data_IF_706287788497
#
_entry.id   IF_706287788497
#
_cell.length_a   1.000
_cell.length_b   1.000
_cell.length_c   1.000
_cell.angle_alpha   90.00
_cell.angle_beta   90.00
_cell.angle_gamma   90.00
#
_symmetry.space_group_name_H-M   'P 1'
#
loop_
_entity.id
_entity.type
_entity.pdbx_description
1 polymer ?
#
# COMPACT_ATOMS: atom_id res chain seq x y z
N UNK A 1 -13.79 4.71 -27.54
CA UNK A 1 -14.27 4.58 -26.02
C UNK A 1 -13.66 3.84 -25.54
N UNK A 2 -12.87 4.70 -24.89
CA UNK A 2 -11.36 4.21 -23.82
C UNK A 2 -12.10 3.99 -22.62
N UNK A 3 -11.94 2.87 -22.23
CA UNK A 3 -12.78 2.46 -20.62
C UNK A 3 -11.57 3.30 -19.60
N UNK A 4 -11.59 4.29 -19.32
CA UNK A 4 -11.14 4.79 -17.87
C UNK A 4 -11.13 4.04 -16.89
N UNK A 5 -9.83 2.81 -16.60
CA UNK A 5 -9.44 1.80 -15.73
C UNK A 5 -9.54 2.88 -14.68
N UNK A 6 -10.89 3.25 -13.94
CA UNK A 6 -10.72 3.94 -12.77
C UNK A 6 -10.10 2.43 -11.17
N UNK A 7 -9.28 3.07 -10.49
CA UNK A 7 -8.33 1.94 -9.56
C UNK A 7 -9.87 1.88 -8.31
N UNK A 8 -10.45 0.54 -8.24
CA UNK A 8 -11.00 0.24 -7.10
C UNK A 8 -11.11 0.55 -6.16
N UNK A 9 -11.68 1.08 -5.38
CA UNK A 9 -11.04 1.93 -3.84
C UNK A 9 -10.42 0.23 -3.08
N UNK A 10 -9.68 0.19 -2.57
CA UNK A 10 -8.78 -0.10 -1.62
C UNK A 10 -7.89 -1.31 -2.84
N UNK A 11 -7.40 -1.12 -4.27
CA UNK A 11 -6.82 -2.04 -4.78
C UNK A 11 -5.67 -1.03 -4.67
N UNK A 12 -4.35 -2.17 -5.15
CA UNK A 12 -3.06 -1.34 -5.41
C UNK A 12 -2.66 -1.15 -6.77
N UNK A 13 -2.65 0.31 -7.36
CA UNK A 13 -2.14 0.53 -8.43
C UNK A 13 -1.31 -0.67 -9.38
N UNK A 14 -1.57 -0.86 -10.20
CA UNK A 14 -0.74 -2.03 -11.53
C UNK A 14 0.88 -1.55 -11.28
N UNK A 15 1.03 -0.25 -11.43
CA UNK A 15 2.05 0.39 -11.65
C UNK A 15 1.89 1.45 -10.99
N UNK A 16 2.97 2.41 -10.22
CA UNK A 16 3.75 3.86 -10.39
C UNK A 16 5.01 4.01 -9.52
N UNK A 17 4.94 5.56 -9.64
CA UNK A 17 5.93 6.11 -8.74
C UNK A 17 6.47 6.25 -7.39
N UNK A 18 7.02 4.48 -7.05
CA UNK A 18 7.12 4.67 -5.66
C UNK A 18 8.60 5.80 -4.95
N UNK A 19 7.84 6.24 -3.84
CA UNK A 19 8.47 7.49 -2.79
C UNK A 19 9.39 6.72 -2.56
N UNK A 20 10.48 6.46 -2.39
CA UNK A 20 11.75 6.34 -1.76
C UNK A 20 12.58 7.33 -0.52
N UNK A 21 12.39 8.49 -1.11
CA UNK A 21 12.77 9.07 0.00
C UNK A 21 12.38 10.90 -0.03
N UNK A 22 11.83 11.46 1.00
CA UNK A 22 11.42 12.67 0.97
C UNK A 22 12.92 13.78 1.45
N UNK A 23 13.09 14.60 0.65
CA UNK A 23 14.49 15.33 0.67
C UNK A 23 14.09 16.55 2.29
N UNK A 24 14.48 16.45 2.83
CA UNK A 24 14.53 17.83 4.24
C UNK A 24 14.33 19.28 3.48
N UNK A 25 13.36 19.90 3.46
CA UNK A 25 13.14 21.25 3.29
C UNK A 25 12.70 21.27 1.92
N UNK A 26 12.54 20.70 0.98
CA UNK A 26 11.98 20.21 -0.43
C UNK A 26 10.28 20.46 -0.01
N UNK A 27 9.63 20.98 -1.41
CA UNK A 27 8.75 21.19 -1.63
C UNK A 27 7.85 19.90 -1.47
N UNK A 28 8.29 18.28 -1.60
CA UNK A 28 7.63 17.57 -1.12
C UNK A 28 7.44 17.51 0.38
N UNK A 29 8.70 17.79 1.16
CA UNK A 29 8.68 17.68 2.88
C UNK A 29 7.66 18.75 3.78
N UNK A 30 6.93 19.48 2.39
CA UNK A 30 5.83 20.54 3.16
C UNK A 30 4.45 19.52 3.02
N UNK A 31 4.46 18.49 2.05
CA UNK A 31 3.27 18.10 2.10
C UNK A 31 3.20 16.93 2.63
N UNK A 32 2.52 16.02 2.82
CA UNK A 32 2.04 15.00 3.36
C UNK A 32 2.44 13.32 3.15
N UNK A 33 3.24 13.55 1.70
CA UNK A 33 3.77 12.66 1.01
C UNK A 33 4.82 11.65 1.80
N UNK A 34 4.46 10.44 2.49
CA UNK A 34 5.18 9.51 3.23
C UNK A 34 5.96 8.36 2.02
N UNK A 35 7.49 8.61 2.44
CA UNK A 35 8.89 8.01 1.59
C UNK A 35 8.53 6.42 1.52
N UNK A 36 8.69 5.29 1.04
CA UNK A 36 8.19 4.22 1.05
C UNK A 36 6.46 3.59 0.91
N UNK A 37 5.64 4.51 1.91
CA UNK A 37 4.04 3.97 1.76
C UNK A 37 3.61 4.66 0.21
N UNK A 38 3.84 5.53 0.00
CA UNK A 38 2.99 6.19 -1.32
C UNK A 38 4.06 6.28 -2.30
N UNK A 39 2.93 6.12 -3.31
CA UNK A 39 3.23 5.76 -4.96
C UNK A 39 2.22 7.36 -5.62
N UNK A 40 3.10 7.54 -6.57
CA UNK A 40 2.36 8.72 -7.27
C UNK A 40 1.90 7.79 -8.14
N UNK A 41 0.49 7.99 -8.44
CA UNK A 41 -0.13 7.17 -9.88
C UNK A 41 -0.66 8.33 -10.78
N UNK A 42 -0.34 9.23 -10.63
CA UNK A 42 -1.36 10.56 -11.79
C UNK A 42 -1.03 11.71 -10.96
N UNK A 43 -1.74 12.64 -11.77
CA UNK A 43 -1.51 14.33 -11.48
C UNK A 43 -3.02 15.17 -12.37
N UNK A 44 -3.02 15.66 -11.60
CA UNK A 44 -4.15 16.76 -12.38
C UNK A 44 -3.81 17.93 -12.35
N UNK A 45 -3.95 18.80 -13.22
CA UNK A 45 -3.88 20.34 -13.81
C UNK A 45 -4.76 20.75 -13.92
N UNK A 46 -5.21 22.11 -13.93
CA UNK A 46 -6.27 23.25 -14.05
C UNK A 46 -6.91 23.02 -15.40
N UNK A 47 -5.69 23.25 -16.35
CA UNK A 47 -6.20 23.05 -17.89
C UNK A 47 -5.70 21.74 -18.49
N UNK A 48 -5.74 20.62 -17.66
CA UNK A 48 -6.08 19.18 -18.47
C UNK A 48 -7.09 18.42 -17.87
N UNK A 49 -7.78 17.91 -18.30
CA UNK A 49 -8.23 16.78 -17.97
C UNK A 49 -7.62 15.64 -16.99
N UNK A 50 -7.70 15.18 -16.39
CA UNK A 50 -7.05 13.76 -15.70
C UNK A 50 -6.38 12.81 -16.11
N UNK A 51 -4.99 12.66 -15.99
CA UNK A 51 -4.39 11.97 -16.72
C UNK A 51 -4.52 10.42 -15.62
N UNK A 52 -5.24 10.04 -15.79
CA UNK A 52 -5.10 8.58 -15.08
C UNK A 52 -4.35 7.66 -16.10
N UNK A 53 -3.52 6.99 -16.02
CA UNK A 53 -2.61 5.90 -16.41
C UNK A 53 -1.13 5.73 -16.85
N UNK A 54 -0.52 4.79 -16.08
CA UNK A 54 0.52 4.74 -16.67
C UNK A 54 1.62 5.82 -16.43
N UNK A 55 1.91 7.05 -15.55
CA UNK A 55 3.33 7.91 -15.66
C UNK A 55 4.44 6.97 -15.91
N UNK A 56 4.93 7.44 -16.67
CA UNK A 56 6.20 7.32 -17.12
C UNK A 56 7.20 8.22 -16.13
N UNK A 57 8.34 7.64 -15.32
CA UNK A 57 9.51 8.63 -14.77
C UNK A 57 9.73 10.19 -16.00
N UNK A 58 9.78 9.75 -16.95
CA UNK A 58 10.19 11.17 -18.04
C UNK A 58 9.27 11.51 -18.10
N UNK A 59 8.05 11.19 -18.53
CA UNK A 59 6.89 11.93 -18.46
C UNK A 59 6.60 13.32 -17.41
N UNK A 60 6.67 12.27 -15.93
CA UNK A 60 6.04 13.16 -14.90
C UNK A 60 7.17 13.93 -14.83
N UNK A 61 8.77 14.16 -15.52
CA UNK A 61 9.80 14.87 -14.43
C UNK A 61 9.46 16.02 -15.99
N UNK A 62 8.71 15.87 -17.01
CA UNK A 62 8.54 16.72 -18.11
C UNK A 62 7.34 18.19 -17.19
N UNK A 63 5.94 17.34 -16.70
CA UNK A 63 4.80 17.62 -16.48
C UNK A 63 5.65 18.78 -15.12
N UNK A 64 6.27 17.94 -13.92
CA UNK A 64 6.83 18.77 -13.19
C UNK A 64 7.76 20.32 -13.63
N UNK A 65 8.45 20.05 -14.36
CA UNK A 65 9.37 21.17 -15.02
C UNK A 65 8.37 22.19 -15.56
N UNK A 66 7.32 21.67 -16.17
CA UNK A 66 5.92 22.63 -16.73
C UNK A 66 5.24 23.43 -16.09
N UNK A 67 5.42 22.60 -14.72
CA UNK A 67 4.67 23.59 -13.10
C UNK A 67 5.33 24.64 -12.70
N UNK A 68 6.42 24.27 -12.87
CA UNK A 68 7.50 25.13 -11.87
C UNK A 68 6.94 26.82 -11.64
N UNK A 69 6.97 26.80 -10.22
CA UNK A 69 6.24 27.70 -9.95
C UNK A 69 4.47 28.03 -9.65
N UNK A 70 4.08 26.66 -10.15
CA UNK A 70 2.75 26.92 -10.41
C UNK A 70 2.27 25.60 -9.38
N UNK A 71 0.99 25.45 -8.90
CA UNK A 71 0.31 24.38 -8.33
C UNK A 71 0.10 22.99 -8.78
N UNK A 72 0.18 22.09 -8.67
CA UNK A 72 -0.02 20.52 -9.39
C UNK A 72 -0.47 19.42 -8.64
N UNK A 73 -1.28 19.20 -8.31
CA UNK A 73 -2.31 17.98 -7.19
C UNK A 73 -2.03 17.15 -8.15
N UNK A 74 -0.71 16.15 -7.44
CA UNK A 74 -0.25 14.61 -7.64
C UNK A 74 -1.28 13.54 -6.91
N UNK A 75 -1.77 12.62 -7.21
CA UNK A 75 -2.65 11.86 -7.38
C UNK A 75 -1.76 10.88 -6.50
N UNK A 76 -1.92 10.42 -5.83
CA UNK A 76 -0.89 8.78 -4.71
C UNK A 76 -1.84 8.59 -4.13
N UNK A 77 -1.65 6.96 -3.96
CA UNK A 77 -1.78 5.88 -3.36
C UNK A 77 -1.04 5.46 -2.12
N UNK A 78 -1.81 5.32 -1.27
CA UNK A 78 -0.95 4.61 0.15
C UNK A 78 -1.47 3.46 0.48
N UNK A 79 0.08 2.89 0.67
CA UNK A 79 0.09 1.42 0.68
C UNK A 79 -0.50 1.19 2.24
N UNK A 80 -0.51 2.43 3.17
CA UNK A 80 -1.00 2.41 4.67
C UNK A 80 -2.71 2.38 4.83
N UNK A 81 -3.18 3.17 4.11
CA UNK A 81 -4.43 3.75 3.93
C UNK A 81 -5.10 3.19 2.92
N UNK A 82 -4.70 2.42 1.74
CA UNK A 82 -5.43 1.78 1.30
C UNK A 82 -5.88 2.87 0.22
N UNK A 83 -5.86 4.03 -0.25
CA UNK A 83 -6.87 5.06 -0.45
C UNK A 83 -5.84 5.59 -1.45
N UNK A 84 -6.35 6.21 -2.21
CA UNK A 84 -5.95 7.47 -3.33
C UNK A 84 -6.54 8.75 -2.80
N UNK A 85 -5.23 9.51 -2.66
CA UNK A 85 -5.79 11.23 -2.61
C UNK A 85 -4.90 12.25 -3.30
N UNK A 86 -5.45 13.30 -2.65
CA UNK A 86 -4.57 14.29 -4.03
C UNK A 86 -3.88 15.18 -3.15
N UNK A 87 -2.55 15.80 -4.01
CA UNK A 87 -1.68 16.23 -2.61
C UNK A 87 -1.43 17.17 -3.82
N UNK A 88 -1.85 18.59 -3.30
CA UNK A 88 -1.15 19.61 -3.79
C UNK A 88 0.47 20.55 -3.33
N UNK A 89 1.25 20.19 -4.71
CA UNK A 89 2.29 20.64 -4.58
C UNK A 89 2.93 21.90 -5.58
N UNK A 90 3.60 22.74 -4.99
CA UNK A 90 4.17 23.79 -5.97
C UNK A 90 5.86 23.61 -6.33
N UNK A 91 5.62 22.85 -7.66
CA UNK A 91 7.55 23.00 -7.78
C UNK A 91 8.42 23.95 -7.71
N UNK A 92 9.45 23.62 -7.12
CA UNK A 92 10.65 24.78 -7.10
C UNK A 92 11.99 24.25 -7.23
N UNK A 93 12.54 25.43 -7.12
CA UNK A 93 14.45 24.98 -7.37
C UNK A 93 14.89 25.94 -6.25
N UNK A 94 14.04 26.83 -5.63
CA UNK A 94 14.67 27.70 -4.97
C UNK A 94 15.02 26.82 -3.38
N UNK A 95 14.55 25.91 -3.03
CA UNK A 95 14.87 24.90 -1.97
C UNK A 95 16.49 24.56 -1.88
N UNK A 96 16.32 24.72 -3.24
CA UNK A 96 17.77 23.40 -3.45
C UNK A 96 19.16 24.13 -3.62
N UNK A 97 18.97 25.98 -3.82
CA UNK A 97 19.98 26.54 -3.87
C UNK A 97 20.97 26.56 -2.17
N UNK A 98 19.83 26.55 -1.59
CA UNK A 98 20.45 26.51 0.49
C UNK A 98 21.67 25.60 0.34
N UNK A 99 21.19 24.57 -0.46
CA UNK A 99 21.54 23.47 -0.08
C UNK A 99 23.87 23.18 -0.67
N UNK A 100 23.78 23.65 -1.85
CA UNK A 100 24.70 24.31 -2.70
C UNK A 100 25.46 24.70 -1.48
N UNK A 101 25.23 25.66 -0.90
CA UNK A 101 25.78 27.10 -0.26
C UNK A 101 26.85 26.06 1.22
N UNK A 102 26.29 25.04 1.29
CA UNK A 102 26.89 24.29 2.55
C UNK A 102 27.77 23.22 2.05
N UNK A 103 27.82 23.02 0.91
CA UNK A 103 28.97 22.05 0.57
C UNK A 103 29.94 22.12 0.22
N UNK A 104 31.35 22.30 0.73
CA UNK A 104 32.54 22.76 -0.25
C UNK A 104 32.76 22.20 -0.98
N UNK A 105 32.96 22.88 -2.73
CA UNK A 105 33.89 22.56 -3.21
C UNK A 105 34.05 21.81 -4.21
N UNK A 106 33.58 20.55 -4.33
CA UNK A 106 33.59 19.27 -5.52
C UNK A 106 32.39 19.66 -5.89
N UNK A 107 33.02 20.71 -7.63
CA UNK A 107 32.06 20.61 -8.92
C UNK A 107 31.60 18.46 -9.10
N UNK A 108 30.24 18.44 -8.64
CA UNK A 108 29.38 17.33 -8.84
C UNK A 108 28.73 17.93 -10.35
N UNK A 109 28.42 17.05 -11.39
CA UNK A 109 27.58 17.76 -12.97
C UNK A 109 26.44 18.46 -12.94
N UNK A 110 26.58 19.04 -13.89
CA UNK A 110 25.61 20.30 -14.11
C UNK A 110 23.72 18.91 -14.51
N UNK A 111 23.32 18.51 -13.56
CA UNK A 111 22.43 17.74 -12.91
C UNK A 111 21.56 19.09 -12.62
N UNK A 112 20.45 19.68 -13.14
CA UNK A 112 19.57 20.45 -12.83
C UNK A 112 19.19 19.99 -11.13
N UNK A 113 18.95 20.77 -10.44
CA UNK A 113 18.21 20.22 -8.89
C UNK A 113 17.08 19.80 -9.02
N UNK A 114 16.49 18.74 -8.19
CA UNK A 114 14.90 18.47 -8.09
C UNK A 114 14.38 19.36 -7.82
N UNK A 115 13.22 19.66 -8.49
CA UNK A 115 11.73 20.72 -8.15
C UNK A 115 11.22 19.98 -7.15
N UNK A 116 11.36 18.80 -7.07
CA UNK A 116 9.55 18.39 -5.96
C UNK A 116 11.20 17.96 -4.62
N UNK A 117 12.08 17.39 -4.83
CA UNK A 117 13.02 16.80 -3.76
C UNK A 117 12.54 15.51 -3.10
N UNK A 118 12.02 14.60 -4.28
CA UNK A 118 11.66 13.22 -4.08
C UNK A 118 12.85 12.68 -4.84
N UNK A 119 12.67 11.33 -4.19
CA UNK A 119 13.96 10.03 -5.14
C UNK A 119 12.52 9.14 -4.95
N UNK A 120 12.38 8.71 -6.41
CA UNK A 120 11.08 8.08 -6.55
C UNK A 120 11.71 6.53 -7.93
N UNK A 121 10.92 5.55 -7.87
CA UNK A 121 11.62 4.28 -8.80
C UNK A 121 10.25 3.98 -9.90
N UNK A 122 9.91 3.84 -10.68
CA UNK A 122 8.86 3.15 -11.07
C UNK A 122 8.75 1.78 -10.22
N UNK A 123 7.53 0.91 -10.31
CA UNK A 123 7.68 -0.17 -9.86
C UNK A 123 5.86 -0.57 -9.74
N UNK A 124 6.16 -2.05 -9.47
CA UNK A 124 4.37 -2.63 -9.22
C UNK A 124 3.98 -2.60 -7.74
N UNK A 125 3.37 -1.77 -6.91
CA UNK A 125 3.34 -2.01 -5.61
C UNK A 125 2.90 -3.08 -5.07
N UNK A 126 2.01 -4.07 -5.62
CA UNK A 126 2.31 -5.19 -4.89
C UNK A 126 3.54 -6.07 -4.47
N UNK A 127 4.49 -5.49 -5.52
CA UNK A 127 5.49 -6.93 -5.39
C UNK A 127 6.87 -5.38 -4.07
N UNK A 128 6.65 -4.53 -4.57
CA UNK A 128 7.73 -3.31 -3.76
C UNK A 128 7.13 -3.81 -2.38
N UNK A 129 5.83 -3.54 -1.96
CA UNK A 129 5.53 -4.03 -0.30
C UNK A 129 6.33 -5.35 0.30
N UNK A 130 6.33 -6.17 -0.70
CA UNK A 130 6.96 -7.64 -0.09
C UNK A 130 8.50 -7.68 0.29
N UNK A 131 9.15 -6.77 -0.69
CA UNK A 131 10.65 -7.15 -0.60
C UNK A 131 11.29 -6.19 0.76
N UNK A 132 10.42 -6.86 1.79
CA UNK A 132 11.19 -6.29 2.97
C UNK A 132 11.49 -7.16 4.19
N UNK A 133 12.65 -6.97 4.97
CA UNK A 133 13.30 -7.80 5.97
C UNK A 133 13.06 -7.63 7.43
N UNK A 134 12.12 -8.05 7.72
CA UNK A 134 11.62 -8.11 9.49
C UNK A 134 12.96 -8.21 10.27
N UNK A 135 13.52 -7.48 10.98
CA UNK A 135 14.39 -7.29 11.82
C UNK A 135 14.01 -8.30 13.71
N UNK A 136 13.88 -9.49 13.95
CA UNK A 136 13.76 -10.16 14.78
C UNK A 136 14.72 -10.45 15.78
N UNK A 137 15.36 -11.38 16.28
CA UNK A 137 16.48 -11.57 17.07
C UNK A 137 17.75 -10.61 16.82
N UNK A 138 18.40 -10.24 17.57
CA UNK A 138 19.11 -9.16 17.64
C UNK A 138 20.39 -9.46 18.81
N UNK A 139 21.47 -10.07 18.88
CA UNK A 139 22.12 -10.53 19.42
C UNK A 139 22.84 -9.26 20.29
N UNK A 140 23.48 -9.59 21.07
CA UNK A 140 24.14 -8.25 22.15
C UNK A 140 25.76 -8.65 21.94
N UNK A 141 26.00 -7.28 21.66
CA UNK A 141 27.35 -7.12 21.10
C UNK A 141 27.57 -7.07 19.45
N UNK A 142 26.41 -7.60 18.94
CA UNK A 142 26.42 -7.74 17.62
C UNK A 142 26.83 -6.87 16.78
N UNK A 143 27.12 -6.54 15.16
CA UNK A 143 27.08 -5.49 14.50
C UNK A 143 25.52 -5.03 14.05
N UNK A 144 24.43 -5.66 14.01
CA UNK A 144 23.25 -5.01 14.37
C UNK A 144 22.42 -3.94 15.17
N UNK A 145 22.87 -4.40 16.31
CA UNK A 145 22.72 -4.09 17.85
C UNK A 145 23.55 -2.83 17.62
N UNK A 146 24.74 -2.72 17.33
CA UNK A 146 25.60 -1.66 17.69
C UNK A 146 25.42 -0.48 16.40
N UNK A 147 24.53 -0.71 15.06
CA UNK A 147 23.83 -0.32 14.39
C UNK A 147 22.37 0.40 14.99
N UNK A 148 21.88 -0.02 15.85
CA UNK A 148 20.72 0.16 16.81
C UNK A 148 19.57 -0.17 15.62
N UNK A 149 19.53 -1.36 15.20
CA UNK A 149 18.36 -2.33 14.74
C UNK A 149 17.72 -2.90 16.33
N UNK A 150 16.34 -2.40 16.02
CA UNK A 150 15.19 -2.60 16.69
C UNK A 150 14.35 -3.89 16.44
N UNK A 151 14.72 -5.09 17.65
CA UNK A 151 14.38 -6.62 16.93
C UNK A 151 12.86 -6.49 17.10
N UNK A 152 11.75 -6.69 16.68
CA UNK A 152 10.28 -6.70 16.45
C UNK A 152 9.76 -5.25 15.70
N UNK A 153 10.52 -4.50 15.89
CA UNK A 153 10.57 -3.39 15.75
C UNK A 153 10.31 -3.15 14.35
N UNK A 154 11.48 -3.19 13.39
CA UNK A 154 12.07 -2.79 12.15
C UNK A 154 12.10 -3.74 11.42
N UNK A 155 11.49 -2.95 9.98
CA UNK A 155 11.60 -3.54 8.75
C UNK A 155 13.16 -2.72 7.90
N UNK A 156 13.91 -3.22 7.00
CA UNK A 156 14.39 -3.23 6.12
C UNK A 156 13.94 -3.16 5.20
N UNK A 157 13.85 -2.12 4.30
CA UNK A 157 13.36 -1.52 3.30
C UNK A 157 13.49 -1.33 1.87
N UNK A 158 15.17 -1.53 2.28
CA UNK A 158 15.92 -1.27 1.05
C UNK A 158 17.47 -0.33 1.77
N UNK A 159 17.80 -0.16 0.54
CA UNK A 159 19.57 0.07 0.25
C UNK A 159 20.36 1.54 -0.59
N UNK A 160 21.13 1.79 0.16
CA UNK A 160 21.71 3.23 -0.99
C UNK A 160 21.82 2.60 -2.36
N UNK A 161 22.45 1.26 -2.66
CA UNK A 161 22.55 1.32 -4.17
C UNK A 161 22.33 0.35 -4.87
N UNK A 162 21.13 0.03 -4.57
CA UNK A 162 19.96 -0.35 -5.40
C UNK A 162 18.26 -1.09 -5.00
N UNK A 163 17.83 -1.22 -6.01
CA UNK A 163 16.66 -2.42 -5.98
C UNK A 163 16.73 -3.80 -5.31
N UNK A 164 16.13 -4.03 -4.36
CA UNK A 164 16.08 -5.47 -3.72
C UNK A 164 14.81 -6.18 -4.46
N UNK A 165 14.96 -7.11 -5.11
CA UNK A 165 13.74 -7.63 -5.80
C UNK A 165 13.57 -9.10 -5.20
N UNK A 166 13.94 -9.38 -4.18
CA UNK A 166 14.18 -11.33 -4.06
C UNK A 166 14.87 -11.17 -2.93
N UNK A 167 14.02 -12.19 -1.94
CA UNK A 167 14.48 -12.19 -0.51
C UNK A 167 16.17 -12.32 -0.28
N UNK A 168 17.09 -13.19 -1.16
CA UNK A 168 18.47 -13.58 -1.16
C UNK A 168 19.11 -12.03 -1.62
N UNK A 169 18.64 -11.23 -2.51
CA UNK A 169 19.38 -9.84 -2.60
C UNK A 169 20.10 -9.35 -1.28
N UNK A 170 19.46 -9.23 -0.48
CA UNK A 170 19.62 -8.48 0.98
C UNK A 170 21.34 -9.56 1.64
N UNK A 171 20.90 -10.81 1.23
CA UNK A 171 21.63 -11.50 1.87
C UNK A 171 23.13 -11.67 0.89
N UNK A 172 22.64 -11.27 -0.15
CA UNK A 172 24.05 -11.03 -0.87
C UNK A 172 24.34 -9.67 -0.53
N UNK A 173 23.92 -8.38 -0.76
CA UNK A 173 24.54 -7.40 -0.39
C UNK A 173 25.12 -7.00 0.88
N UNK A 174 24.56 -7.73 2.28
CA UNK A 174 25.42 -7.96 3.14
C UNK A 174 26.72 -8.69 3.07
N UNK A 175 26.91 -9.36 2.56
CA UNK A 175 27.94 -10.77 2.46
C UNK A 175 29.29 -9.43 1.28
N UNK A 176 28.37 -8.72 0.71
CA UNK A 176 29.68 -8.22 -0.20
C UNK A 176 30.05 -7.00 0.13
N UNK A 177 29.30 -6.27 1.25
CA UNK A 177 29.51 -5.32 2.31
C UNK A 177 30.36 -5.75 3.37
N UNK A 178 30.90 -7.18 3.62
CA UNK A 178 31.86 -7.77 4.97
C UNK A 178 32.80 -6.87 4.50
N UNK A 179 33.27 -6.32 5.88
CA UNK A 179 33.95 -4.86 6.56
C UNK A 179 34.14 -3.82 5.76
N UNK A 180 32.32 -4.07 5.61
CA UNK A 180 32.61 -2.36 4.89
C UNK A 180 30.94 -1.71 5.02
N UNK A 181 31.14 -0.10 5.36
CA UNK A 181 29.79 0.24 5.97
C UNK A 181 28.54 0.17 4.86
N UNK A 182 27.28 -0.40 5.03
CA UNK A 182 26.52 -0.74 4.42
C UNK A 182 25.12 -0.16 4.70
N UNK A 183 24.70 0.93 4.15
CA UNK A 183 23.44 1.75 4.15
C UNK A 183 22.31 1.61 3.93
N UNK A 184 21.29 1.14 4.63
CA UNK A 184 20.63 0.59 5.10
C UNK A 184 19.54 1.21 5.11
N UNK A 185 18.13 1.41 4.37
CA UNK A 185 16.35 2.19 5.20
C UNK A 185 15.87 1.06 6.13
N UNK A 186 15.78 1.36 7.54
CA UNK A 186 15.08 0.88 8.28
C UNK A 186 13.42 1.62 8.51
N UNK A 187 12.25 0.91 8.53
CA UNK A 187 11.46 1.45 9.06
C UNK A 187 11.02 1.40 10.46
N UNK A 188 10.54 1.56 11.17
CA UNK A 188 9.94 1.50 12.79
C UNK A 188 8.78 1.84 12.44
N UNK A 189 7.78 0.75 12.75
CA UNK A 189 7.13 0.55 13.54
C UNK A 189 6.46 1.53 14.40
N UNK A 190 7.06 1.09 15.11
CA UNK A 190 6.81 1.90 16.70
C UNK A 190 6.70 3.38 16.41
N UNK A 191 7.49 4.09 15.80
CA UNK A 191 7.56 5.25 15.62
C UNK A 191 6.55 5.85 14.01
N UNK A 192 6.61 5.21 13.36
CA UNK A 192 5.74 5.24 12.00
C UNK A 192 6.85 6.03 11.81
N UNK A 193 8.81 5.96 11.43
CA UNK A 193 9.73 6.58 10.71
C UNK A 193 10.54 5.68 10.06
N UNK A 194 11.19 6.13 9.09
CA UNK A 194 11.95 5.81 8.05
C UNK A 194 13.26 6.35 8.50
N UNK A 195 14.45 5.31 9.00
CA UNK A 195 15.70 6.13 9.32
C UNK A 195 17.01 5.20 8.46
N UNK A 196 18.11 6.40 8.36
CA UNK A 196 19.03 5.33 7.34
C UNK A 196 19.73 4.97 8.53
N UNK A 197 20.23 3.50 8.27
CA UNK A 197 21.17 2.71 9.30
C UNK A 197 22.48 2.72 8.83
N UNK A 198 23.75 2.29 9.14
CA UNK A 198 24.66 2.20 8.70
C UNK A 198 25.20 0.59 9.22
N UNK A 199 25.00 -0.59 8.53
CA UNK A 199 25.36 -1.34 9.53
C UNK A 199 27.05 -2.07 8.63
N UNK A 200 27.92 -2.52 9.49
CA UNK A 200 28.99 -3.12 9.71
C UNK A 200 29.27 -4.64 9.67
N UNK A 201 28.69 -5.41 8.47
CA UNK A 201 28.77 -6.58 8.35
C UNK A 201 30.23 -7.25 8.80
N UNK A 202 30.38 -8.35 9.85
CA UNK A 202 31.98 -8.67 10.30
C UNK A 202 31.87 -9.87 10.59
N UNK A 203 32.62 -10.79 10.36
CA UNK A 203 32.38 -12.65 10.89
C UNK A 203 33.06 -12.50 12.13
N UNK A 204 34.28 -11.64 12.70
CA UNK A 204 34.90 -11.37 13.37
C UNK A 204 34.46 -11.19 14.78
N UNK A 205 33.38 -10.46 14.75
CA UNK A 205 32.46 -10.00 15.65
C UNK A 205 32.10 -10.68 17.11
N UNK A 206 32.26 -12.58 16.72
CA UNK A 206 32.63 -13.34 17.45
C UNK A 206 30.76 -14.32 17.79
N UNK A 207 29.94 -13.82 17.26
CA UNK A 207 29.14 -14.33 17.27
C UNK A 207 28.58 -15.14 15.75
N UNK A 208 27.40 -15.71 15.73
CA UNK A 208 26.88 -16.24 13.89
C UNK A 208 26.65 -15.12 13.00
N UNK A 209 27.30 -15.36 11.73
CA UNK A 209 26.81 -14.68 10.73
C UNK A 209 27.51 -13.26 11.20
N UNK A 210 27.21 -12.55 10.05
CA UNK A 210 27.99 -11.42 9.54
C UNK A 210 27.14 -10.39 10.70
N UNK A 211 26.11 -10.16 10.70
CA UNK A 211 25.20 -9.20 11.18
C UNK A 211 25.15 -9.53 12.50
N UNK A 212 24.73 -10.62 13.36
CA UNK A 212 23.99 -10.93 14.53
C UNK A 212 22.61 -10.90 14.74
N UNK A 213 21.92 -11.05 13.63
CA UNK A 213 20.47 -11.02 14.14
C UNK A 213 19.65 -11.73 12.76
N UNK A 214 18.27 -12.08 13.32
CA UNK A 214 17.62 -12.85 11.80
C UNK A 214 16.93 -11.98 12.00
N UNK A 215 16.90 -12.32 10.13
CA UNK A 215 15.44 -11.96 9.31
C UNK A 215 14.69 -12.44 8.93
N UNK A 216 13.20 -12.38 9.22
CA UNK A 216 12.11 -12.44 8.26
C UNK A 216 12.08 -12.07 7.22
N UNK A 217 11.78 -13.48 6.43
CA UNK A 217 11.10 -12.62 5.00
C UNK A 217 9.67 -13.56 4.48
N UNK A 218 8.63 -12.62 3.52
CA UNK A 218 7.94 -13.25 2.81
C UNK A 218 6.70 -12.34 3.85
N UNK A 219 4.92 -13.49 3.49
CA UNK A 219 4.03 -13.28 4.43
C UNK A 219 3.57 -12.73 5.32
N UNK A 220 4.45 -13.63 6.11
CA UNK A 220 4.24 -13.51 8.10
C UNK A 220 5.24 -12.66 8.48
N UNK A 221 6.30 -11.46 7.41
CA UNK A 221 7.33 -10.77 7.83
C UNK A 221 6.76 -9.38 7.25
N UNK A 222 5.82 -9.42 6.46
CA UNK A 222 5.31 -7.74 5.99
C UNK A 222 5.11 -6.66 7.59
N UNK A 223 5.08 -5.87 6.42
CA UNK A 223 4.77 -4.42 8.02
C UNK A 223 3.54 -4.37 8.12
N UNK A 224 2.54 -4.54 9.17
CA UNK A 224 1.45 -4.44 9.34
C UNK A 224 1.03 -3.32 8.97
N UNK A 225 -0.43 -3.70 8.50
CA UNK A 225 -1.66 -2.60 8.11
C UNK A 225 -2.11 -2.03 9.20
N UNK A 226 -2.05 -0.64 9.71
CA UNK A 226 -2.46 -0.03 10.48
C UNK A 226 -4.20 -0.21 10.43
N UNK A 227 -4.89 -0.54 10.89
CA UNK A 227 -6.33 -0.32 10.46
C UNK A 227 -6.70 0.69 11.46
N UNK A 228 -7.03 2.11 10.69
CA UNK A 228 -7.19 3.08 11.06
C UNK A 228 -8.72 2.90 11.63
N UNK A 229 -8.80 2.90 13.01
CA UNK A 229 -10.54 2.44 13.53
C UNK A 229 -11.46 3.48 12.85
N UNK A 230 -12.47 3.10 12.08
CA UNK A 230 -13.21 4.35 11.55
C UNK A 230 -14.28 4.33 12.86
N UNK A 231 -13.91 5.58 13.53
CA UNK A 231 -14.77 5.70 14.43
C UNK A 231 -16.36 6.21 13.98
N UNK A 232 -17.15 5.29 14.03
CA UNK A 232 -18.23 5.49 13.65
C UNK A 232 -18.72 6.76 14.42
N UNK A 233 -19.88 7.48 14.17
CA UNK A 233 -20.28 8.96 14.95
C UNK A 233 -21.43 7.88 15.77
N UNK A 234 -21.31 7.60 16.94
CA UNK A 234 -22.02 7.12 17.66
C UNK A 234 -23.63 7.56 17.10
N UNK A 235 -24.39 6.69 17.19
CA UNK A 235 -25.85 7.22 16.96
C UNK A 235 -26.04 6.90 17.94
N UNK A 236 -26.92 8.68 18.46
CA UNK A 236 -27.43 8.59 19.47
C UNK A 236 -28.82 8.28 19.46
N UNK A 237 -28.97 6.57 19.97
CA UNK A 237 -30.04 6.01 19.96
C UNK A 237 -30.91 6.46 21.42
N UNK A 238 -31.54 7.03 21.12
CA UNK A 238 -33.09 8.42 22.15
C UNK A 238 -33.59 6.86 22.29
N UNK A 239 -33.11 6.57 23.74
CA UNK A 239 -34.59 5.21 24.26
C UNK A 239 -35.36 5.85 24.67
N UNK A 240 -36.62 6.38 24.11
CA UNK A 240 -37.40 6.64 24.45
C UNK A 240 -38.93 5.66 23.73
N UNK A 241 -38.58 4.55 25.01
CA UNK A 241 -39.70 3.82 25.12
C UNK A 241 -39.54 2.11 24.97
N UNK A 242 -39.64 1.81 26.56
CA UNK A 242 -39.91 0.23 27.01
C UNK A 242 -39.79 0.38 28.30
N UNK A 243 -41.03 0.75 29.13
CA UNK A 243 -41.30 0.39 30.10
C UNK A 243 -42.86 -0.35 29.98
N UNK A 244 -43.59 -1.38 29.82
CA UNK A 244 -44.61 -1.54 30.39
C UNK A 244 -44.77 -2.57 31.63
N UNK A 245 -45.31 -2.27 32.48
CA UNK A 245 -45.04 -3.17 33.77
C UNK A 245 -46.39 -4.26 33.47
N UNK A 246 -45.47 -5.21 33.72
CA UNK A 246 -45.98 -6.58 33.94
C UNK A 246 -47.11 -7.24 34.87
N UNK A 247 -48.33 -6.71 34.78
CA UNK A 247 -49.40 -7.33 35.10
C UNK A 247 -50.74 -7.58 34.24
N UNK A 248 -51.52 -8.51 33.97
CA UNK A 248 -52.27 -8.98 33.54
C UNK A 248 -52.20 -10.33 33.23
N UNK A 249 -52.47 -11.44 34.12
CA UNK A 249 -52.73 -12.60 34.12
C UNK A 249 -53.74 -13.03 33.63
N UNK A 250 -53.69 -14.14 32.75
CA UNK A 250 -54.98 -15.56 32.56
C UNK A 250 -56.28 -14.93 32.19
N UNK A 251 -56.88 -15.69 30.86
CA UNK A 251 -57.52 -17.42 30.95
C UNK A 251 -58.14 -17.65 29.52
N UNK A 252 -56.94 -18.85 29.33
CA UNK A 252 -57.66 -20.31 29.24
C UNK A 252 -57.55 -20.38 27.56
N UNK A 253 -57.16 -21.33 27.45
CA UNK A 253 -57.08 -22.56 25.71
C UNK A 253 -58.56 -23.11 25.44
N UNK A 254 -58.79 -22.82 24.34
CA UNK A 254 -59.39 -24.01 23.18
C UNK A 254 -60.36 -24.67 23.18
N UNK A 255 -61.15 -25.16 22.16
CA UNK A 255 -61.41 -25.14 21.00
C UNK A 255 -62.64 -25.34 20.19
N UNK A 256 -63.17 -24.82 19.00
CA UNK A 256 -63.81 -25.55 18.15
C UNK A 256 -63.67 -25.32 16.88
N UNK A 257 -64.38 -26.22 16.05
CA UNK A 257 -64.81 -26.15 14.15
C UNK A 257 -65.95 -25.65 13.63
N UNK A 258 -65.97 -25.06 12.38
CA UNK A 258 -67.27 -25.28 11.60
C UNK A 258 -68.08 -23.94 11.27
N UNK A 259 -68.05 -23.27 10.09
CA UNK A 259 -68.90 -23.35 9.24
C UNK A 259 -68.87 -22.70 8.03
N UNK A 260 -69.15 -23.27 6.77
CA UNK A 260 -69.51 -22.67 5.46
C UNK A 260 -68.72 -21.80 4.68
N UNK A 261 -69.71 -22.02 3.27
CA UNK A 261 -68.38 -21.37 1.72
C UNK A 261 -69.36 -21.19 0.90
N UNK A 262 -69.50 -19.38 -0.11
CA UNK A 262 -69.32 -19.33 -1.43
C UNK A 262 -71.08 -19.34 -1.51
N UNK A 263 -71.69 -18.59 -3.18
CA UNK A 263 -70.99 -18.90 -3.82
C UNK A 263 -70.72 -17.57 -4.81
N UNK A 264 -70.64 -17.24 -6.27
CA UNK A 264 -69.69 -17.93 -7.26
C UNK A 264 -70.16 -16.91 -8.42
N UNK A 265 -69.33 -17.23 -9.90
CA UNK A 265 -69.32 -17.19 -11.26
C UNK A 265 -68.36 -16.41 -11.56
N UNK A 266 -67.48 -16.32 -13.10
CA UNK A 266 -68.00 -17.64 -14.31
C UNK A 266 -66.92 -16.77 -15.06
N UNK A 267 -65.97 -18.11 -15.88
CA UNK A 267 -65.73 -18.46 -17.21
C UNK A 267 -64.82 -17.41 -17.50
N UNK A 268 -63.34 -17.95 -18.82
CA UNK A 268 -63.51 -19.24 -19.68
C UNK A 268 -61.64 -19.40 -19.98
N UNK A 269 -61.50 -20.46 -20.66
CA UNK A 269 -59.80 -20.42 -21.07
C UNK A 269 -60.64 -20.48 -22.64
N UNK A 270 -58.84 -20.77 -23.59
CA UNK A 270 -58.17 -21.89 -23.95
C UNK A 270 -56.89 -21.30 -24.53
N UNK A 271 -55.93 -22.48 -24.47
CA UNK A 271 -54.96 -23.05 -25.46
C UNK A 271 -53.40 -22.30 -25.76
N UNK A 272 -52.69 -22.48 -25.55
CA UNK A 272 -51.94 -23.70 -26.32
C UNK A 272 -50.57 -24.45 -25.94
N UNK A 273 -50.29 -25.43 -25.64
CA UNK A 273 -49.31 -25.94 -25.82
C UNK A 273 -47.72 -25.34 -26.37
N UNK A 274 -46.66 -26.08 -26.51
CA UNK A 274 -45.79 -27.25 -26.25
C UNK A 274 -44.58 -26.90 -26.23
N UNK A 275 -44.06 -27.15 -25.49
CA UNK A 275 -43.15 -28.72 -25.61
C UNK A 275 -41.91 -28.52 -25.38
N UNK A 276 -40.41 -29.30 -24.20
CA UNK A 276 -39.75 -29.64 -23.70
C UNK A 276 -38.76 -30.15 -24.64
N UNK A 277 -37.32 -30.51 -24.69
CA UNK A 277 -36.68 -30.68 -23.48
C UNK A 277 -35.23 -30.37 -23.44
N UNK A 278 -34.59 -30.63 -21.87
CA UNK A 278 -33.11 -30.73 -21.74
C UNK A 278 -32.82 -32.13 -22.50
N UNK A 279 -31.56 -32.39 -22.82
CA UNK A 279 -30.97 -33.40 -21.29
C UNK A 279 -29.05 -32.53 -21.37
N UNK A 280 -28.59 -33.17 -20.61
CA UNK A 280 -27.50 -33.16 -19.73
C UNK A 280 -26.37 -33.91 -20.84
N UNK A 281 -24.88 -33.71 -20.39
CA UNK A 281 -23.92 -34.41 -19.92
C UNK A 281 -22.80 -33.90 -20.27
N UNK A 282 -21.81 -34.29 -18.81
CA UNK A 282 -20.77 -34.24 -18.76
C UNK A 282 -19.50 -34.86 -19.48
N UNK A 283 -18.31 -35.02 -19.86
CA UNK A 283 -17.21 -35.76 -19.34
C UNK A 283 -16.24 -35.12 -20.07
N UNK A 284 -15.14 -34.43 -19.11
CA UNK A 284 -13.53 -35.39 -18.71
C UNK A 284 -12.95 -35.68 -20.10
N UNK A 285 -11.69 -34.39 -20.68
CA UNK A 285 -11.11 -35.37 -21.03
C UNK A 285 -9.14 -35.04 -20.38
N UNK A 286 -8.55 -35.35 -19.71
CA UNK A 286 -7.19 -35.17 -19.52
C UNK A 286 -6.25 -35.16 -20.75
N UNK A 287 -5.46 -35.08 -21.42
CA UNK A 287 -3.82 -35.61 -21.83
C UNK A 287 -2.92 -34.33 -22.16
N UNK A 288 -1.72 -34.97 -21.40
CA UNK A 288 -0.42 -34.39 -22.11
C UNK A 288 0.36 -35.70 -22.15
N UNK A 289 2.24 -36.13 -22.25
CA UNK A 289 2.63 -35.07 -23.57
C UNK A 289 3.35 -36.12 -24.50
N UNK A 290 4.05 -36.37 -25.49
CA UNK A 290 5.75 -36.25 -24.84
C UNK A 290 6.66 -34.93 -25.84
N UNK A 291 7.88 -35.10 -25.29
CA UNK A 291 8.72 -34.43 -25.53
C UNK A 291 9.45 -35.57 -26.47
N UNK A 292 10.63 -35.14 -27.68
CA UNK A 292 11.99 -35.57 -27.29
C UNK A 292 13.04 -34.40 -27.37
#
# INVERSE_FOLDING_TARGET
MGASQSVPDGKAPTRGLHVLRVTPSSPASQTDIEPFFDFIIGYEDASRALQNANIEAHDFEKVVEEHEGRRLDLIVWSSKRLAIRHVPIVPSREWSRVQDDAQDGAASSASQPSLLGLSMRVCEPEFSLDNVWHVLDVLEGSPAESAGLVPYGDWIIGWSGGVLSAEGDFYDVVEAHEDKPLRVYAYSYDFDTIREVVLMPNRQWGGEGLLGCVFGYGLLHRIPQVQEEQVQPEQDYDDAELFVPADQEQLRERPSENRAAKPGKSRSAPTNASVQPDPTSSSTHYLDPPLP
#
